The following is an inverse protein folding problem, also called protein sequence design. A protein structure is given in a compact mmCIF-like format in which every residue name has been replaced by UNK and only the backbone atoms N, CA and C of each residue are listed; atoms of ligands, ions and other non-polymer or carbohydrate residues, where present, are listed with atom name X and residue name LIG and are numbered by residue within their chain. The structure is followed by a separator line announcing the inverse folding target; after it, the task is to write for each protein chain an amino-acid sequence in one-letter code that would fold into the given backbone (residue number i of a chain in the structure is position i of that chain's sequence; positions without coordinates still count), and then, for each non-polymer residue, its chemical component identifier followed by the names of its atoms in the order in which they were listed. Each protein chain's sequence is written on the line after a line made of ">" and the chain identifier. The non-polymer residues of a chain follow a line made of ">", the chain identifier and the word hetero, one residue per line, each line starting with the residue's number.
data_IF_803373908533
#
_entry.id   IF_803373908533
#
_cell.length_a   1.000
_cell.length_b   1.000
_cell.length_c   1.000
_cell.angle_alpha   90.00
_cell.angle_beta   90.00
_cell.angle_gamma   90.00
#
_symmetry.space_group_name_H-M   'P 1'
#
loop_
_entity.id
_entity.type
_entity.pdbx_description
1 polymer ?
#
# COMPACT_ATOMS: atom_id res chain seq x y z
N UNK A 1 17.56 21.66 7.14
CA UNK A 1 16.97 20.54 6.96
C UNK A 1 15.07 20.94 7.63
N UNK A 2 14.62 21.09 6.68
CA UNK A 2 13.59 20.98 6.37
C UNK A 2 12.50 20.05 7.16
N UNK A 3 11.89 19.80 8.31
CA UNK A 3 11.15 19.22 9.30
C UNK A 3 10.47 17.82 8.32
N UNK A 4 10.92 16.60 7.87
CA UNK A 4 9.71 15.70 7.05
C UNK A 4 8.35 15.55 7.86
N UNK A 5 7.31 15.36 7.48
CA UNK A 5 5.71 14.96 7.87
C UNK A 5 6.11 13.36 8.25
N UNK A 6 5.75 12.71 9.43
CA UNK A 6 6.64 11.99 10.02
C UNK A 6 4.98 11.08 9.83
N UNK A 7 4.90 9.97 8.46
CA UNK A 7 3.88 9.19 7.57
C UNK A 7 3.61 7.70 8.28
N UNK A 8 2.37 6.97 8.29
CA UNK A 8 2.30 5.56 7.94
C UNK A 8 2.27 5.37 6.65
N UNK A 9 2.82 3.97 5.88
CA UNK A 9 2.08 3.75 4.46
C UNK A 9 0.86 2.37 5.07
N UNK A 10 -0.22 2.93 4.61
CA UNK A 10 -0.65 1.55 4.37
C UNK A 10 -0.56 0.58 3.34
N UNK A 11 0.16 -0.69 3.85
CA UNK A 11 0.77 -1.47 3.03
C UNK A 11 0.63 -2.42 3.06
N UNK A 12 0.00 -3.03 1.36
CA UNK A 12 -0.12 -4.02 0.77
C UNK A 12 0.32 -5.34 0.28
N UNK A 13 1.88 -4.65 0.16
CA UNK A 13 2.45 -5.66 -0.34
C UNK A 13 2.41 -5.50 -2.28
N UNK A 14 1.87 -5.00 -2.58
CA UNK A 14 1.57 -4.73 -4.04
C UNK A 14 2.40 -3.24 -4.74
N UNK A 15 2.45 -3.51 -6.23
CA UNK A 15 2.81 -2.16 -6.99
C UNK A 15 2.70 -1.58 -6.38
N UNK A 16 1.55 -0.63 -6.23
CA UNK A 16 0.39 0.61 -5.80
C UNK A 16 0.61 1.14 -4.70
N UNK A 17 1.48 0.05 -3.51
CA UNK A 17 1.54 0.80 -2.29
C UNK A 17 2.88 1.06 -2.31
N UNK A 18 3.47 0.35 -2.90
CA UNK A 18 5.64 0.64 -2.97
C UNK A 18 5.72 2.06 -4.08
N UNK A 19 4.93 2.31 -5.00
CA UNK A 19 5.22 3.51 -6.06
C UNK A 19 4.35 4.75 -4.91
N UNK A 20 3.53 4.06 -4.25
CA UNK A 20 2.55 5.54 -3.58
C UNK A 20 3.49 5.88 -2.23
N UNK A 21 4.22 4.93 -1.60
CA UNK A 21 5.45 4.47 -0.72
C UNK A 21 6.74 5.59 -1.18
N UNK A 22 6.75 5.07 -2.05
CA UNK A 22 7.92 6.48 -3.12
C UNK A 22 7.78 7.97 -3.23
N UNK A 23 6.77 7.90 -4.02
CA UNK A 23 6.08 9.43 -4.20
C UNK A 23 5.95 9.98 -3.16
N UNK A 24 5.32 9.85 -1.82
CA UNK A 24 5.66 10.02 -0.59
C UNK A 24 6.70 10.20 0.10
N UNK A 25 7.52 9.92 -0.37
CA UNK A 25 8.89 10.13 0.36
C UNK A 25 9.80 11.23 -0.64
N UNK A 26 9.25 11.24 -2.07
CA UNK A 26 10.06 12.27 -2.83
C UNK A 26 9.45 13.67 -2.34
N UNK A 27 8.41 13.52 -2.08
CA UNK A 27 7.51 14.59 -1.75
C UNK A 27 7.67 15.11 -0.19
N UNK A 28 8.47 14.50 0.59
CA UNK A 28 9.16 15.12 1.82
C UNK A 28 8.68 14.22 2.98
N UNK A 29 7.74 13.18 2.90
CA UNK A 29 6.78 12.30 3.92
C UNK A 29 8.33 11.59 4.56
N UNK A 30 8.45 11.45 5.41
CA UNK A 30 9.42 10.30 6.38
C UNK A 30 8.22 9.21 6.71
N UNK A 31 8.44 8.20 6.51
CA UNK A 31 7.19 7.06 6.53
C UNK A 31 8.12 6.45 7.48
N UNK A 32 7.77 6.11 9.09
CA UNK A 32 8.38 5.09 9.81
C UNK A 32 7.42 4.14 10.19
N UNK A 33 6.56 3.86 9.83
CA UNK A 33 5.70 2.99 9.71
C UNK A 33 5.06 2.34 8.58
N UNK A 34 5.05 1.00 8.34
CA UNK A 34 4.18 0.20 7.55
C UNK A 34 2.57 -0.82 8.37
N UNK A 35 1.47 -0.88 7.81
CA UNK A 35 0.31 -0.94 8.43
C UNK A 35 -0.41 -2.36 7.45
N UNK A 36 -0.38 -3.12 8.31
CA UNK A 36 -0.78 -4.17 6.61
C UNK A 36 -2.29 -4.95 8.36
N UNK A 37 -3.36 -5.12 7.44
CA UNK A 37 -4.81 -5.47 7.99
C UNK A 37 -4.52 -6.99 7.49
N UNK A 38 -4.47 -7.97 8.45
CA UNK A 38 -3.92 -9.54 8.03
C UNK A 38 -5.55 -10.15 8.28
N UNK A 39 -5.59 -11.36 7.50
CA UNK A 39 -6.88 -12.50 8.10
C UNK A 39 -6.60 -13.02 9.35
N UNK A 40 -7.52 -13.22 10.04
CA UNK A 40 -7.63 -13.78 11.47
C UNK A 40 -6.97 -14.64 11.81
N UNK A 41 -6.54 -15.68 10.92
CA UNK A 41 -5.15 -16.49 11.12
C UNK A 41 -3.85 -15.52 11.31
N UNK A 42 -4.02 -14.49 11.03
CA UNK A 42 -2.56 -13.80 10.94
C UNK A 42 -1.83 -14.14 9.79
N UNK A 43 -2.07 -15.19 8.84
CA UNK A 43 -1.06 -15.93 8.07
C UNK A 43 -1.24 -14.97 6.70
N UNK A 44 -2.02 -14.04 6.24
CA UNK A 44 -2.22 -13.38 4.66
C UNK A 44 -2.55 -12.30 5.34
N UNK A 45 -2.32 -11.12 3.97
CA UNK A 45 -3.18 -9.51 3.90
C UNK A 45 -4.66 -9.95 3.48
N UNK A 46 -5.53 -9.26 4.57
CA UNK A 46 -6.42 -9.18 3.63
C UNK A 46 -6.96 -8.65 2.55
N UNK A 47 -6.23 -7.59 1.94
CA UNK A 47 -5.94 -6.75 0.74
C UNK A 47 -6.07 -7.95 -0.93
N UNK A 48 -4.95 -8.86 -0.49
CA UNK A 48 -4.36 -9.20 -1.71
C UNK A 48 -3.30 -10.83 -1.41
N UNK A 49 -3.88 -11.02 0.13
CA UNK A 49 -3.76 -12.80 0.48
C UNK A 49 -2.53 -12.68 0.38
N UNK A 50 -1.59 -11.79 0.52
CA UNK A 50 0.16 -12.24 0.78
C UNK A 50 0.36 -12.56 1.90
N UNK A 51 1.33 -13.88 2.08
CA UNK A 51 2.08 -14.83 2.59
C UNK A 51 2.64 -13.30 3.76
N UNK A 52 2.43 -13.29 4.78
CA UNK A 52 3.01 -12.29 5.95
C UNK A 52 4.26 -12.39 6.29
N UNK A 53 5.35 -13.70 5.85
CA UNK A 53 6.40 -13.45 5.52
C UNK A 53 7.31 -12.79 4.28
N UNK A 54 6.54 -12.57 3.48
CA UNK A 54 6.67 -11.61 2.34
C UNK A 54 6.59 -10.34 2.23
N UNK A 55 4.93 -9.66 3.14
CA UNK A 55 5.20 -8.50 3.60
C UNK A 55 6.60 -8.33 4.70
N UNK A 56 7.00 -8.87 5.80
CA UNK A 56 8.30 -9.05 6.50
C UNK A 56 9.25 -8.55 5.71
N UNK A 57 9.75 -9.70 4.62
CA UNK A 57 10.57 -9.50 4.12
C UNK A 57 10.63 -8.25 3.66
N UNK A 58 9.76 -7.49 2.60
CA UNK A 58 9.56 -6.63 2.09
C UNK A 58 10.24 -5.51 3.11
N UNK A 59 9.44 -5.29 4.18
CA UNK A 59 9.52 -4.49 5.39
C UNK A 59 11.36 -4.25 6.28
N UNK A 60 11.81 -5.13 6.02
CA UNK A 60 13.06 -5.25 6.05
C UNK A 60 13.92 -4.97 4.89
N UNK A 61 13.83 -5.53 3.95
CA UNK A 61 14.50 -4.70 2.44
C UNK A 61 14.06 -3.15 2.64
N UNK A 62 12.75 -2.09 2.99
CA UNK A 62 12.68 -0.97 3.28
C UNK A 62 13.46 -0.34 4.18
N UNK A 63 13.94 -1.15 5.30
CA UNK A 63 13.92 -0.67 6.90
C UNK A 63 12.93 -0.09 7.60
N UNK A 64 11.40 -0.20 6.91
CA UNK A 64 10.29 0.45 8.13
C UNK A 64 9.92 -0.29 9.01
N UNK A 65 9.58 -0.66 9.90
CA UNK A 65 9.07 -1.62 10.55
C UNK A 65 7.48 -1.64 10.13
N UNK A 66 7.02 -2.99 9.94
CA UNK A 66 5.92 -3.52 9.80
C UNK A 66 4.72 -3.95 11.09
N UNK A 67 4.11 -3.13 11.11
CA UNK A 67 2.79 -3.36 11.93
C UNK A 67 2.08 -4.30 11.36
N UNK A 68 1.78 -5.28 11.72
CA UNK A 68 0.34 -6.07 11.25
C UNK A 68 -0.66 -6.43 12.19
N UNK A 69 -1.91 -6.41 12.12
CA UNK A 69 -2.99 -6.86 12.72
C UNK A 69 -4.36 -7.66 11.81
N UNK A 70 -4.71 -8.29 13.01
CA UNK A 70 -5.54 -8.97 12.93
C UNK A 70 -6.74 -8.55 12.41
N UNK A 71 -7.68 -8.97 11.86
CA UNK A 71 -8.87 -8.63 11.49
C UNK A 71 -9.90 -9.55 10.64
N UNK A 72 -11.03 -9.56 10.97
CA UNK A 72 -12.04 -9.48 9.58
C UNK A 72 -12.95 -9.01 9.29
N UNK A 73 -13.60 -9.03 8.54
CA UNK A 73 -14.33 -7.98 7.42
C UNK A 73 -14.84 -7.22 8.50
N UNK A 74 -15.47 -7.85 9.49
CA UNK A 74 -16.59 -6.64 10.51
C UNK A 74 -15.72 -6.36 11.59
N UNK A 75 -14.94 -6.46 11.83
CA UNK A 75 -13.63 -5.82 12.54
C UNK A 75 -12.59 -5.01 12.04
N UNK A 76 -12.49 -5.28 10.72
CA UNK A 76 -11.46 -4.44 10.07
C UNK A 76 -11.49 -2.48 10.29
N UNK A 77 -12.41 -2.09 10.34
CA UNK A 77 -12.53 -0.73 10.46
C UNK A 77 -11.79 -0.52 12.05
N UNK A 78 -12.47 -0.84 13.07
CA UNK A 78 -12.09 -1.19 14.07
C UNK A 78 -10.45 -1.35 14.79
N UNK A 79 -10.00 -2.74 14.00
CA UNK A 79 -8.63 -2.94 14.31
C UNK A 79 -7.64 -2.07 13.19
N UNK A 80 -8.18 -1.69 12.44
CA UNK A 80 -7.48 -0.12 11.81
C UNK A 80 -7.17 0.58 12.55
N UNK A 81 -8.79 1.22 12.78
CA UNK A 81 -8.52 2.96 14.26
C UNK A 81 -7.64 2.20 14.82
N UNK A 82 -7.73 0.92 15.68
CA UNK A 82 -6.57 0.55 16.87
C UNK A 82 -5.12 1.13 16.22
N UNK A 83 -4.56 0.04 15.52
CA UNK A 83 -3.89 0.13 14.81
C UNK A 83 -2.54 1.54 14.44
N UNK A 84 -3.70 2.36 13.93
CA UNK A 84 -3.21 3.83 13.75
C UNK A 84 -2.71 4.23 14.81
N UNK A 85 -4.15 4.34 15.74
CA UNK A 85 -3.90 4.87 17.23
C UNK A 85 -2.57 4.75 18.13
N UNK A 86 -2.26 3.32 18.04
CA UNK A 86 -1.37 2.89 18.59
C UNK A 86 0.14 3.47 17.52
N UNK A 87 0.54 3.87 16.21
CA UNK A 87 1.02 4.55 15.43
C UNK A 87 1.36 6.08 15.96
N UNK A 88 0.39 6.30 15.74
CA UNK A 88 0.34 7.73 16.27
C UNK A 88 1.03 8.53 17.39
N UNK A 89 1.33 7.62 18.34
CA UNK A 89 2.04 7.71 19.66
C UNK A 89 3.41 7.75 19.37
N UNK A 90 3.78 7.66 18.17
CA UNK A 90 5.20 8.06 17.63
C UNK A 90 5.43 9.07 16.98
N UNK A 91 3.96 9.88 17.03
CA UNK A 91 4.51 11.73 16.31
C UNK A 91 4.13 11.08 14.73
N UNK A 92 3.31 10.41 14.12
CA UNK A 92 2.68 10.21 12.61
C UNK A 92 1.50 11.04 12.57
N UNK A 93 1.09 12.00 11.85
CA UNK A 93 -0.21 12.85 11.45
C UNK A 93 -0.47 12.64 9.91
N UNK A 94 0.25 11.82 9.45
CA UNK A 94 -0.31 10.93 7.81
C UNK A 94 -0.49 9.89 7.48
N UNK A 95 -1.21 9.23 6.72
CA UNK A 95 -1.10 7.91 6.45
C UNK A 95 -0.98 8.34 5.24
N UNK A 96 -0.35 7.41 4.34
CA UNK A 96 -0.51 7.14 2.79
C UNK A 96 -0.61 5.87 2.19
N UNK A 97 -1.98 6.25 1.15
CA UNK A 97 -3.01 4.87 1.04
C UNK A 97 -2.60 4.78 -1.03
N UNK A 98 -2.78 3.52 -1.05
CA UNK A 98 -2.27 3.49 -2.93
C UNK A 98 -3.34 3.44 -3.34
N UNK A 99 -4.74 3.92 -3.62
CA UNK A 99 -5.97 4.47 -4.11
C UNK A 99 -5.56 5.03 -5.36
N UNK A 100 -6.63 4.53 -6.82
CA UNK A 100 -6.08 5.28 -8.07
C UNK A 100 -7.48 5.87 -8.00
N UNK A 101 -8.39 4.82 -8.30
CA UNK A 101 -9.98 5.56 -8.65
C UNK A 101 -11.00 4.82 -7.80
N UNK A 102 -11.08 4.26 -6.48
CA UNK A 102 -12.02 3.61 -6.18
C UNK A 102 -12.61 4.51 -4.82
N UNK A 103 -13.75 5.10 -5.21
CA UNK A 103 -14.20 6.03 -4.03
C UNK A 103 -14.69 5.51 -3.08
N UNK A 104 -15.47 4.82 -2.88
CA UNK A 104 -15.87 4.11 -1.65
C UNK A 104 -14.52 3.68 -0.57
N UNK A 105 -13.27 3.38 -1.21
CA UNK A 105 -12.28 3.23 -0.28
C UNK A 105 -11.50 4.58 0.02
N UNK A 106 -11.40 5.36 -0.76
CA UNK A 106 -10.90 6.49 -0.28
C UNK A 106 -12.02 7.49 0.48
N UNK A 107 -13.59 7.15 0.52
CA UNK A 107 -14.52 8.27 1.52
C UNK A 107 -13.79 7.50 2.66
N UNK A 108 -13.87 5.66 2.66
CA UNK A 108 -14.11 5.20 3.74
C UNK A 108 -12.14 5.47 4.58
N UNK A 109 -11.28 5.50 3.94
CA UNK A 109 -9.82 6.17 4.38
C UNK A 109 -10.25 7.59 4.73
N UNK A 110 -10.66 8.92 4.37
CA UNK A 110 -11.03 9.99 4.66
C UNK A 110 -11.83 10.19 6.17
N UNK A 111 -13.00 9.50 6.07
CA UNK A 111 -13.69 9.09 7.71
C UNK A 111 -12.89 8.63 8.78
N UNK A 112 -12.10 7.64 8.36
CA UNK A 112 -11.68 7.14 9.68
C UNK A 112 -9.90 7.72 9.94
N UNK A 113 -9.49 8.32 8.77
CA UNK A 113 -8.58 9.19 9.28
C UNK A 113 -9.12 10.49 9.82
N UNK A 114 -9.99 11.33 9.40
CA UNK A 114 -10.60 12.36 10.01
C UNK A 114 -11.08 12.08 11.49
N UNK A 115 -11.57 10.85 11.74
CA UNK A 115 -11.26 10.32 13.13
C UNK A 115 -10.63 10.39 14.27
N UNK A 116 -9.41 10.16 13.30
CA UNK A 116 -8.10 10.36 14.19
C UNK A 116 -7.45 11.50 14.10
N UNK A 117 -7.49 12.27 13.85
CA UNK A 117 -6.93 13.23 13.06
C UNK A 117 -5.68 13.21 12.16
N UNK A 118 -5.54 12.41 11.58
CA UNK A 118 -4.48 11.87 10.44
C UNK A 118 -5.29 12.65 9.18
N UNK A 119 -4.03 13.28 8.57
CA UNK A 119 -4.19 13.82 7.30
C UNK A 119 -3.88 11.96 6.03
N UNK A 120 -5.05 12.16 5.21
CA UNK A 120 -4.66 10.68 4.64
C UNK A 120 -4.06 11.58 2.88
N UNK A 121 -3.18 10.49 2.46
CA UNK A 121 -2.05 11.30 1.58
C UNK A 121 -2.40 9.91 0.29
N UNK A 122 -3.16 10.36 -0.75
CA UNK A 122 -3.38 9.17 -1.97
C UNK A 122 -2.05 10.03 -2.95
N UNK A 123 -1.65 9.37 -3.16
CA UNK A 123 -0.47 9.64 -4.13
C UNK A 123 -0.42 9.57 -5.66
N UNK A 124 -1.69 8.44 -5.77
CA UNK A 124 -2.03 7.76 -6.60
C UNK A 124 -3.27 8.61 -7.28
N UNK A 125 -4.03 9.07 -6.83
CA UNK A 125 -5.47 9.48 -6.85
C UNK A 125 -5.42 9.95 -8.14
N UNK A 126 -6.54 9.53 -8.86
CA UNK A 126 -6.77 9.99 -10.49
C UNK A 126 -6.05 10.12 -10.96
N UNK A 127 -4.84 9.84 -11.24
CA UNK A 127 -3.52 9.34 -12.12
C UNK A 127 -3.72 8.41 -13.22
N UNK A 128 -3.63 8.75 -14.17
CA UNK A 128 -3.81 7.61 -15.41
C UNK A 128 -2.78 6.28 -14.93
N UNK A 129 -3.46 5.40 -15.14
CA UNK A 129 -2.68 3.68 -14.75
C UNK A 129 -1.74 3.18 -15.80
N UNK A 130 -1.56 3.64 -17.04
CA UNK A 130 -0.39 3.93 -18.02
C UNK A 130 1.09 4.59 -17.66
N UNK A 131 0.71 5.73 -16.97
CA UNK A 131 1.24 6.50 -16.77
C UNK A 131 2.07 6.44 -15.12
N UNK A 132 1.21 5.46 -14.39
CA UNK A 132 1.77 4.96 -12.79
C UNK A 132 2.77 3.60 -13.62
N UNK A 133 2.23 3.03 -14.31
CA UNK A 133 3.05 2.04 -14.65
C UNK A 133 3.99 2.23 -15.11
N UNK A 134 4.14 3.48 -16.15
CA UNK A 134 5.45 3.89 -16.84
C UNK A 134 6.33 4.77 -15.75
N UNK A 135 5.66 5.19 -14.94
CA UNK A 135 6.82 5.69 -13.59
C UNK A 135 7.37 4.49 -13.02
N UNK A 136 6.45 3.27 -12.42
CA UNK A 136 7.06 2.30 -11.72
C UNK A 136 8.53 1.53 -12.32
N UNK A 137 8.01 1.72 -13.67
CA UNK A 137 9.28 0.69 -14.70
C UNK A 137 10.17 1.79 -14.68
N UNK A 138 10.39 3.27 -14.58
CA UNK A 138 11.00 3.91 -14.85
C UNK A 138 12.01 4.19 -13.50
N UNK A 139 11.25 4.06 -12.14
CA UNK A 139 12.30 3.85 -10.92
C UNK A 139 12.38 3.14 -10.65
N UNK A 140 12.58 1.71 -11.79
CA UNK A 140 13.19 0.41 -11.60
C UNK A 140 12.59 0.01 -10.47
N UNK A 141 11.47 -0.25 -10.47
CA UNK A 141 10.80 -1.16 -9.45
C UNK A 141 10.26 -2.83 -10.26
N UNK A 142 10.71 -3.58 -9.66
CA UNK A 142 10.37 -5.04 -9.68
C UNK A 142 9.01 -5.22 -9.59
N UNK A 143 7.89 -6.47 -10.34
CA UNK A 143 6.87 -6.68 -9.79
C UNK A 143 6.41 -7.86 -10.28
N UNK A 144 6.03 -8.79 -9.68
CA UNK A 144 5.73 -10.51 -10.52
C UNK A 144 4.25 -10.27 -10.52
N UNK A 145 3.30 -10.85 -11.33
CA UNK A 145 1.97 -11.14 -11.64
C UNK A 145 1.75 -12.41 -10.27
N UNK A 146 1.04 -12.33 -9.48
CA UNK A 146 0.41 -13.58 -8.74
C UNK A 146 -0.92 -13.72 -8.78
N UNK A 147 -1.78 -13.01 -9.45
CA UNK A 147 -3.27 -13.13 -9.83
C UNK A 147 -3.27 -12.82 -10.98
N UNK A 148 -4.15 -13.00 -11.88
CA UNK A 148 -4.97 -12.91 -12.96
C UNK A 148 -6.19 -12.64 -12.70
N UNK A 149 -7.34 -11.50 -13.78
CA UNK A 149 -8.66 -12.31 -14.14
C UNK A 149 -8.59 -13.28 -15.64
N UNK A 150 -8.74 -14.18 -15.70
CA UNK A 150 -8.74 -15.25 -16.97
C UNK A 150 -10.04 -14.34 -18.07
N UNK A 151 -10.72 -13.20 -17.75
CA UNK A 151 -11.78 -13.00 -18.79
C UNK A 151 -10.79 -11.92 -19.58
N UNK A 152 -9.40 -11.16 -18.59
CA UNK A 152 -8.19 -10.36 -19.51
C UNK A 152 -7.48 -11.11 -19.66
N UNK A 153 -6.76 -11.49 -18.94
CA UNK A 153 -5.60 -11.85 -19.26
C UNK A 153 -5.53 -13.65 -18.19
N UNK A 154 -5.04 -14.52 -19.26
CA UNK A 154 -4.77 -16.05 -19.10
C UNK A 154 -3.62 -16.63 -17.84
N UNK A 155 -3.27 -17.34 -17.69
CA UNK A 155 -2.70 -18.31 -16.90
C UNK A 155 -1.30 -17.72 -17.09
N UNK A 156 -1.04 -17.59 -18.78
CA UNK A 156 0.70 -17.28 -19.28
C UNK A 156 0.87 -16.19 -18.35
N UNK A 157 0.24 -15.39 -18.15
CA UNK A 157 0.93 -13.70 -17.20
C UNK A 157 1.25 -14.00 -15.90
N UNK A 158 0.88 -14.73 -14.63
CA UNK A 158 1.39 -15.56 -13.91
C UNK A 158 2.67 -15.99 -13.79
N UNK A 159 3.72 -15.18 -12.55
CA UNK A 159 5.04 -15.25 -12.40
C UNK A 159 5.94 -14.73 -13.27
N UNK A 160 5.26 -13.81 -14.19
CA UNK A 160 6.05 -12.42 -15.45
C UNK A 160 6.28 -11.50 -14.51
N UNK A 161 7.27 -11.03 -14.91
CA UNK A 161 7.82 -9.51 -14.20
C UNK A 161 7.16 -8.60 -14.81
N UNK A 162 6.59 -7.56 -14.83
CA UNK A 162 6.35 -6.29 -15.42
C UNK A 162 8.04 -5.61 -15.78
N UNK A 163 8.02 -5.82 -17.08
CA UNK A 163 9.28 -5.03 -17.60
C UNK A 163 8.75 -3.64 -18.50
N UNK A 164 7.90 -3.66 -19.05
CA UNK A 164 7.49 -2.67 -20.45
C UNK A 164 7.62 -3.26 -21.42
N UNK A 165 8.23 -4.41 -21.55
CA UNK A 165 8.44 -5.12 -22.82
C UNK A 165 7.54 -6.21 -23.10
N UNK A 166 6.47 -6.56 -24.03
CA UNK A 166 5.25 -8.00 -24.08
C UNK A 166 4.86 -7.37 -23.27
N UNK A 167 4.07 -6.79 -22.58
CA UNK A 167 2.58 -5.89 -21.76
C UNK A 167 1.87 -5.67 -22.53
N UNK A 168 0.82 -5.02 -22.32
CA UNK A 168 -0.22 -4.76 -23.14
C UNK A 168 -0.47 -3.20 -22.58
N UNK A 169 0.76 -2.60 -22.94
CA UNK A 169 1.15 -0.91 -22.52
C UNK A 169 2.06 -0.18 -23.93
N UNK A 170 2.74 -1.36 -24.93
CA UNK A 170 3.61 -0.98 -25.98
C UNK A 170 2.51 -1.60 -27.55
#
# INVERSE_FOLDING_TARGET
>A
MAEKIKAFCSWSGGKESALSLYMAQQSGFEVTSLLTMANEEGTHSHSHGFDSSVLKAQSEALRVPLMQRKASWQTYEEEFMKAVSVIQDEGICAGIFGDIDLIEHRQWVERVCSALGVTPILPLWLQDREELLRKFIKVDFKSIVIATDSRFMGEEWLGREITGKGWPIG
#
